data_IF_674630139133
#
_entry.id   IF_674630139133
#
_cell.length_a   1.000
_cell.length_b   1.000
_cell.length_c   1.000
_cell.angle_alpha   90.00
_cell.angle_beta   90.00
_cell.angle_gamma   90.00
#
_symmetry.space_group_name_H-M   'P 1'
#
loop_
_entity.id
_entity.type
_entity.pdbx_description
1 polymer ?
#
# COMPACT_ATOMS: atom_id res chain seq x y z
N UNK A 1 -47.55 -10.01 2.90
CA UNK A 1 -46.19 -10.32 3.25
C UNK A 1 -45.47 -10.07 2.49
N UNK A 2 -44.47 -8.56 3.07
CA UNK A 2 -43.80 -7.52 2.01
C UNK A 2 -42.33 -8.44 2.06
N UNK A 3 -41.70 -8.66 1.32
CA UNK A 3 -40.81 -8.75 1.07
C UNK A 3 -39.41 -8.04 1.01
N UNK A 4 -38.88 -8.10 2.05
CA UNK A 4 -37.39 -6.58 2.31
C UNK A 4 -36.27 -7.21 1.37
N UNK A 5 -36.20 -6.45 0.63
CA UNK A 5 -34.91 -6.79 -0.44
C UNK A 5 -33.81 -6.01 0.41
N UNK A 6 -32.98 -6.38 0.97
CA UNK A 6 -31.78 -5.46 1.95
C UNK A 6 -30.97 -5.64 0.49
N UNK A 7 -30.77 -4.19 -0.21
CA UNK A 7 -29.69 -4.11 -0.56
C UNK A 7 -28.40 -3.36 -0.23
N UNK A 8 -27.51 -4.64 -0.01
CA UNK A 8 -26.43 -4.45 0.60
C UNK A 8 -25.26 -3.70 -0.15
N UNK A 9 -25.38 -2.46 -0.48
CA UNK A 9 -24.97 -1.41 -1.52
C UNK A 9 -23.09 -1.60 -0.58
N UNK A 10 -22.05 -2.43 -1.73
CA UNK A 10 -20.92 -2.42 -0.90
C UNK A 10 -20.56 -0.99 -1.11
N UNK A 11 -19.62 -0.37 -0.22
CA UNK A 11 -19.07 0.80 -0.15
C UNK A 11 -17.85 0.86 -0.89
N UNK A 12 -18.29 1.67 -2.26
CA UNK A 12 -17.48 1.62 -3.16
C UNK A 12 -15.93 3.01 -3.00
N UNK A 13 -15.51 2.76 -1.92
CA UNK A 13 -14.27 3.65 -1.37
C UNK A 13 -13.56 4.36 -2.44
N UNK A 14 -14.25 5.11 -3.49
CA UNK A 14 -13.17 6.09 -4.69
C UNK A 14 -12.73 7.16 -3.82
N UNK A 15 -11.43 6.83 -3.25
CA UNK A 15 -10.38 8.09 -3.07
C UNK A 15 -9.24 7.77 -3.21
N UNK A 16 -9.08 8.34 -4.60
CA UNK A 16 -7.60 7.83 -5.08
C UNK A 16 -7.53 9.56 -4.81
N UNK A 17 -6.70 9.63 -3.91
CA UNK A 17 -6.08 10.74 -3.61
C UNK A 17 -5.02 11.02 -5.09
N UNK A 18 -5.33 11.95 -6.17
CA UNK A 18 -3.89 12.15 -6.85
C UNK A 18 -3.16 13.46 -5.98
N UNK A 19 -1.96 12.60 -5.85
CA UNK A 19 -0.96 13.37 -5.74
C UNK A 19 -1.21 15.20 -6.60
N UNK A 20 -0.98 15.81 -5.47
CA UNK A 20 -1.32 17.55 -6.11
C UNK A 20 -0.24 17.99 -7.04
N UNK A 21 -0.07 18.47 -7.96
CA UNK A 21 0.53 18.69 -9.24
C UNK A 21 1.51 20.14 -8.56
N UNK A 22 1.52 20.43 -7.38
CA UNK A 22 2.19 21.52 -6.58
C UNK A 22 2.69 21.23 -5.65
N UNK A 23 3.41 19.90 -5.75
CA UNK A 23 4.82 19.44 -5.15
C UNK A 23 5.88 20.12 -5.54
N UNK A 24 6.53 21.00 -5.00
CA UNK A 24 7.92 21.66 -5.33
C UNK A 24 8.94 20.54 -4.94
N UNK A 25 8.93 19.43 -5.02
CA UNK A 25 9.55 18.39 -5.28
C UNK A 25 10.49 18.76 -6.45
N UNK A 26 11.51 19.17 -6.11
CA UNK A 26 12.58 19.80 -7.07
C UNK A 26 13.25 18.30 -7.72
N UNK A 27 12.58 17.95 -8.78
CA UNK A 27 12.82 17.14 -10.13
C UNK A 27 14.03 16.46 -9.85
N UNK A 28 13.92 15.30 -8.90
CA UNK A 28 14.74 14.20 -8.70
C UNK A 28 16.14 14.22 -9.51
N UNK A 29 16.96 14.08 -9.48
CA UNK A 29 18.13 14.43 -10.26
C UNK A 29 18.19 12.03 -10.06
N UNK A 30 17.83 11.63 -11.32
CA UNK A 30 17.56 10.34 -11.59
C UNK A 30 18.86 9.35 -11.30
N UNK A 31 19.43 10.03 -11.61
CA UNK A 31 21.18 9.67 -10.69
C UNK A 31 21.36 9.42 -9.68
N UNK A 32 20.37 9.78 -8.33
CA UNK A 32 20.44 9.73 -7.31
C UNK A 32 19.86 8.63 -6.55
N UNK A 33 18.48 8.89 -7.50
CA UNK A 33 17.30 7.28 -7.28
C UNK A 33 18.13 6.07 -7.89
N UNK A 34 18.54 5.93 -8.51
CA UNK A 34 19.71 5.29 -9.18
C UNK A 34 20.52 4.47 -8.22
N UNK A 35 21.23 5.22 -7.81
CA UNK A 35 22.30 4.97 -6.98
C UNK A 35 22.07 4.18 -5.94
N UNK A 36 20.94 5.03 -5.29
CA UNK A 36 20.26 4.44 -4.43
C UNK A 36 19.93 3.23 -4.22
N UNK A 37 19.15 2.90 -5.45
CA UNK A 37 18.60 1.71 -5.76
C UNK A 37 19.91 0.52 -5.56
N UNK A 38 20.67 0.99 -6.47
CA UNK A 38 22.13 0.05 -6.27
C UNK A 38 23.06 -0.53 -4.57
N UNK A 39 22.24 0.60 -4.00
CA UNK A 39 22.99 -0.13 -2.68
C UNK A 39 21.87 -0.89 -2.01
N UNK A 40 20.74 -1.15 -2.24
CA UNK A 40 19.95 -2.26 -1.66
C UNK A 40 20.57 -3.37 -1.97
N UNK A 41 20.10 -4.37 -1.08
CA UNK A 41 20.41 -5.94 -1.69
C UNK A 41 19.43 -6.37 -2.57
N UNK A 42 20.35 -7.46 -3.14
CA UNK A 42 19.72 -8.03 -4.85
C UNK A 42 18.05 -8.35 -4.80
N UNK A 43 17.93 -8.56 -4.05
CA UNK A 43 16.42 -9.50 -3.48
C UNK A 43 15.46 -8.29 -3.15
N UNK A 44 16.07 -6.84 -3.01
CA UNK A 44 15.00 -6.09 -2.84
C UNK A 44 14.79 -4.75 -4.02
N UNK A 45 16.37 -4.85 -4.82
CA UNK A 45 16.11 -4.27 -6.05
C UNK A 45 15.13 -5.12 -7.00
N UNK A 46 15.15 -6.47 -7.57
CA UNK A 46 14.64 -7.18 -7.84
C UNK A 46 13.30 -7.12 -8.02
N UNK A 47 12.80 -7.38 -6.29
CA UNK A 47 11.45 -7.10 -5.94
C UNK A 47 10.63 -5.83 -6.16
N UNK A 48 11.61 -4.19 -5.94
CA UNK A 48 11.28 -3.07 -6.49
C UNK A 48 10.88 -2.94 -8.11
N UNK A 49 11.88 -3.44 -8.61
CA UNK A 49 11.88 -3.63 -10.49
C UNK A 49 10.59 -4.20 -10.70
N UNK A 50 10.31 -5.35 -10.11
CA UNK A 50 8.87 -5.86 -10.41
C UNK A 50 7.35 -5.58 -10.25
N UNK A 51 8.15 -4.68 -9.10
CA UNK A 51 6.41 -4.59 -8.27
C UNK A 51 5.76 -3.34 -9.69
N UNK A 52 4.83 -3.94 -9.80
CA UNK A 52 3.50 -3.17 -10.20
C UNK A 52 3.09 -1.90 -9.81
N UNK A 53 3.40 -2.26 -8.11
CA UNK A 53 2.83 -1.26 -7.25
C UNK A 53 3.16 -1.08 -6.45
N UNK A 54 3.78 -0.01 -5.97
CA UNK A 54 4.28 0.57 -4.23
C UNK A 54 3.15 1.46 -3.28
N UNK A 55 3.06 0.74 -2.29
CA UNK A 55 1.81 1.38 -1.31
C UNK A 55 2.35 1.29 -0.08
N UNK A 56 2.13 2.94 0.28
CA UNK A 56 2.82 3.50 1.45
C UNK A 56 1.68 3.78 2.53
N UNK A 57 1.83 2.87 3.54
CA UNK A 57 0.83 3.15 4.81
C UNK A 57 1.45 3.64 5.56
N UNK A 58 0.85 5.11 5.81
CA UNK A 58 1.18 5.36 7.53
C UNK A 58 0.42 5.06 8.37
N UNK A 59 1.23 5.45 9.71
CA UNK A 59 1.11 4.98 10.77
C UNK A 59 0.05 5.47 11.63
N UNK A 60 -1.69 5.73 10.99
CA UNK A 60 -2.57 6.38 11.42
C UNK A 60 -3.46 5.15 12.22
N UNK A 61 -3.87 5.44 13.79
CA UNK A 61 -4.82 4.75 14.07
C UNK A 61 -6.46 4.71 13.41
N UNK A 62 -6.32 5.50 12.69
CA UNK A 62 -7.81 5.07 11.71
C UNK A 62 -7.60 4.47 10.69
N UNK A 63 -6.70 3.69 10.08
CA UNK A 63 -6.00 2.76 9.11
C UNK A 63 -6.30 1.20 9.95
N UNK A 64 -7.71 0.80 9.35
CA UNK A 64 -7.84 -1.07 10.41
C UNK A 64 -7.22 -2.46 9.16
N UNK A 65 -6.87 -2.71 9.96
CA UNK A 65 -6.76 -4.17 9.09
C UNK A 65 -8.04 -4.71 7.94
N UNK A 66 -9.77 -4.39 8.45
CA UNK A 66 -10.14 -4.68 7.37
C UNK A 66 -9.76 -3.41 5.60
N UNK A 67 -9.45 -2.45 6.22
CA UNK A 67 -9.15 -2.16 4.81
C UNK A 67 -7.42 -2.48 4.75
N UNK A 68 -6.74 -2.63 5.17
CA UNK A 68 -5.68 -3.19 4.34
C UNK A 68 -6.31 -4.54 3.65
N UNK A 69 -6.68 -5.41 4.36
CA UNK A 69 -7.27 -6.93 3.57
C UNK A 69 -8.03 -6.43 2.23
N UNK A 70 -8.82 -5.43 1.87
CA UNK A 70 -9.62 -4.81 0.97
C UNK A 70 -8.68 -4.59 -0.13
N UNK A 71 -7.58 -3.55 0.16
CA UNK A 71 -6.67 -2.90 -0.95
C UNK A 71 -5.06 -3.60 -0.98
N UNK A 72 -4.46 -4.25 0.11
CA UNK A 72 -3.41 -4.95 -0.17
C UNK A 72 -3.82 -6.41 -1.55
N UNK A 73 -2.62 -6.09 -2.08
CA UNK A 73 -2.57 -7.17 -3.23
C UNK A 73 -1.49 -8.14 -3.11
N UNK A 74 -1.41 -9.12 -3.85
CA UNK A 74 -0.15 -10.08 -3.62
C UNK A 74 0.85 -9.44 -3.33
N UNK A 75 1.17 -8.58 -4.76
CA UNK A 75 2.12 -8.66 -5.70
C UNK A 75 2.74 -6.92 -5.26
N UNK A 76 2.34 -6.38 -4.33
CA UNK A 76 2.29 -5.05 -3.95
C UNK A 76 3.60 -4.91 -3.04
N UNK A 77 4.09 -3.83 -3.02
CA UNK A 77 5.34 -3.22 -2.05
C UNK A 77 5.18 -2.79 -1.57
N UNK A 78 4.71 -2.69 0.38
CA UNK A 78 4.22 -2.51 0.77
C UNK A 78 5.93 -1.45 1.96
N UNK A 79 5.51 -0.17 1.90
CA UNK A 79 6.39 0.96 2.37
C UNK A 79 5.85 1.08 4.24
N UNK A 80 6.07 0.58 5.40
CA UNK A 80 5.15 0.61 6.41
C UNK A 80 6.46 1.67 7.18
N UNK A 81 5.81 2.62 7.95
CA UNK A 81 6.42 3.66 8.59
C UNK A 81 6.87 3.46 10.30
N UNK A 82 7.91 3.66 10.66
CA UNK A 82 7.91 3.28 12.04
C UNK A 82 7.82 1.75 12.78
N UNK A 83 7.41 1.96 14.20
CA UNK A 83 6.93 0.54 14.30
C UNK A 83 4.89 0.58 14.26
N UNK A 84 4.29 -0.08 12.97
CA UNK A 84 3.47 0.02 12.27
C UNK A 84 2.86 -0.70 13.49
N UNK A 85 1.61 -0.08 13.62
CA UNK A 85 0.28 -0.73 14.95
C UNK A 85 -0.07 -1.61 14.18
N UNK A 86 -0.17 -2.32 12.97
CA UNK A 86 -0.86 -3.64 12.80
C UNK A 86 0.27 -4.48 12.28
N UNK A 87 1.46 -4.66 12.19
CA UNK A 87 2.67 -5.64 11.92
C UNK A 87 1.47 -7.33 12.08
N UNK A 88 1.35 -7.52 13.21
CA UNK A 88 0.68 -8.92 13.43
C UNK A 88 -0.53 -9.12 12.27
N UNK A 89 -0.80 -8.19 11.49
CA UNK A 89 -1.46 -8.45 10.21
C UNK A 89 -0.81 -9.30 9.15
N UNK A 90 0.31 -9.21 8.83
CA UNK A 90 1.27 -9.40 8.01
C UNK A 90 1.62 -10.70 8.93
N UNK A 91 2.01 -11.25 10.19
CA UNK A 91 1.82 -12.65 10.56
C UNK A 91 1.36 -13.42 10.76
N UNK A 92 0.18 -13.16 9.96
CA UNK A 92 -0.46 -14.75 10.37
C UNK A 92 0.10 -15.68 9.07
N UNK A 93 0.07 -16.92 9.17
CA UNK A 93 0.30 -17.81 8.38
C UNK A 93 -1.05 -18.03 7.52
N UNK A 94 -0.83 -18.28 6.10
CA UNK A 94 -1.48 -18.45 5.17
C UNK A 94 -2.92 -19.81 5.68
N UNK A 95 -3.69 -20.33 5.86
CA UNK A 95 -4.28 -21.19 6.22
C UNK A 95 -4.86 -21.92 4.56
N UNK A 96 -3.83 -22.97 4.76
CA UNK A 96 -3.85 -23.88 3.25
C UNK A 96 -5.42 -24.21 3.20
#
# INVERSE_FOLDING_TARGET
MSNIESNTKKPIFKQSIALSEKSGYISNDKNTAKSALLTLPVVIQTALEQAKRVVLIANNPAVTTTQLEMLIQPDDVLVLFNHFIHADFFCQPSVS
#
